data_IF_390163769172
#
_entry.id   IF_390163769172
#
_cell.length_a   1.000
_cell.length_b   1.000
_cell.length_c   1.000
_cell.angle_alpha   90.00
_cell.angle_beta   90.00
_cell.angle_gamma   90.00
#
_symmetry.space_group_name_H-M   'P 1'
#
loop_
_entity.id
_entity.type
_entity.pdbx_description
1 polymer ?
#
# COMPACT_ATOMS: atom_id res chain seq x y z
N UNK A 1 0.96 -9.79 -3.00
CA UNK A 1 0.43 -8.36 -3.00
C UNK A 1 -1.01 -7.85 -2.79
N UNK A 2 -1.18 -6.76 -2.30
CA UNK A 2 -1.84 -6.49 -1.07
C UNK A 2 -2.97 -4.91 -2.16
N UNK A 3 -4.08 -5.39 -2.03
CA UNK A 3 -4.90 -4.00 -2.53
C UNK A 3 -5.98 -4.02 -1.69
N UNK A 4 -6.99 -2.49 -1.49
CA UNK A 4 -8.44 -2.51 -0.88
C UNK A 4 -8.82 -3.02 -1.89
N UNK A 5 -9.43 -2.02 -3.33
CA UNK A 5 -10.12 -2.75 -4.39
C UNK A 5 -9.70 -3.45 -5.41
N UNK A 6 -10.45 -4.63 -6.15
CA UNK A 6 -10.14 -5.40 -6.82
C UNK A 6 -9.74 -4.70 -7.77
N UNK A 7 -8.48 -5.55 -8.40
CA UNK A 7 -8.15 -5.91 -10.25
C UNK A 7 -9.49 -5.74 -11.27
N UNK A 8 -9.57 -4.79 -11.84
CA UNK A 8 -10.37 -4.74 -12.77
C UNK A 8 -10.01 -5.90 -13.91
N UNK A 9 -11.45 -6.81 -13.85
CA UNK A 9 -11.49 -7.66 -14.71
C UNK A 9 -11.32 -9.45 -13.88
N UNK A 10 -10.82 -9.16 -12.70
CA UNK A 10 -10.62 -10.18 -12.09
C UNK A 10 -11.44 -11.37 -11.99
N UNK A 11 -12.61 -11.11 -12.17
CA UNK A 11 -14.32 -11.20 -11.63
C UNK A 11 -14.22 -12.62 -12.70
N UNK A 12 -13.59 -12.59 -13.97
CA UNK A 12 -13.55 -13.65 -15.22
C UNK A 12 -12.82 -14.79 -14.74
N UNK A 13 -11.40 -14.48 -13.61
CA UNK A 13 -10.95 -15.78 -13.56
C UNK A 13 -11.75 -16.74 -12.26
N UNK A 14 -12.64 -16.58 -11.94
CA UNK A 14 -13.81 -17.16 -10.71
C UNK A 14 -14.53 -17.14 -11.14
N UNK A 15 -15.86 -17.59 -10.01
CA UNK A 15 -17.01 -18.01 -10.27
C UNK A 15 -17.64 -16.69 -10.76
N UNK A 16 -17.88 -16.05 -11.58
CA UNK A 16 -18.93 -14.74 -11.83
C UNK A 16 -20.29 -14.85 -11.69
N UNK A 17 -20.25 -15.99 -12.08
CA UNK A 17 -22.12 -16.39 -11.89
C UNK A 17 -22.86 -16.59 -10.58
N UNK A 18 -21.90 -17.24 -9.51
CA UNK A 18 -21.87 -17.10 -8.07
C UNK A 18 -21.74 -15.70 -7.51
N UNK A 19 -20.78 -14.67 -8.00
CA UNK A 19 -20.94 -13.91 -7.71
C UNK A 19 -22.16 -12.94 -7.95
N UNK A 20 -23.01 -13.08 -8.96
CA UNK A 20 -23.84 -12.01 -9.65
C UNK A 20 -25.10 -12.70 -8.99
N UNK A 21 -25.06 -13.79 -8.46
CA UNK A 21 -26.16 -14.61 -7.45
C UNK A 21 -26.52 -14.05 -6.18
N UNK A 22 -25.24 -13.67 -6.09
CA UNK A 22 -25.46 -12.75 -4.32
C UNK A 22 -24.90 -11.28 -4.78
N UNK A 23 -24.85 -10.54 -5.97
CA UNK A 23 -24.19 -9.35 -6.01
C UNK A 23 -24.82 -8.65 -7.18
N UNK A 24 -26.25 -8.91 -7.38
CA UNK A 24 -27.24 -9.09 -9.17
C UNK A 24 -26.56 -7.59 -9.26
N UNK A 25 -25.85 -6.38 -8.78
CA UNK A 25 -25.73 -5.06 -9.13
C UNK A 25 -24.56 -5.08 -9.44
N UNK A 26 -23.32 -5.63 -9.62
CA UNK A 26 -22.12 -5.60 -9.91
C UNK A 26 -22.22 -6.06 -11.63
N UNK A 27 -23.61 -6.78 -12.03
CA UNK A 27 -23.76 -7.08 -13.77
C UNK A 27 -22.92 -6.17 -14.40
N UNK A 28 -24.02 -4.84 -14.60
CA UNK A 28 -23.81 -3.71 -15.72
C UNK A 28 -21.80 -3.35 -15.36
N UNK A 29 -21.55 -3.22 -14.12
CA UNK A 29 -20.18 -2.81 -13.88
C UNK A 29 -19.02 -3.94 -14.34
N UNK A 30 -19.20 -5.31 -14.48
CA UNK A 30 -18.69 -6.69 -14.89
C UNK A 30 -19.13 -6.58 -16.48
N UNK A 31 -19.57 -5.78 -17.10
CA UNK A 31 -20.08 -6.81 -18.63
C UNK A 31 -19.29 -5.07 -19.27
N UNK A 32 -19.73 -3.99 -18.66
CA UNK A 32 -19.30 -3.01 -18.75
C UNK A 32 -17.64 -2.54 -18.54
N UNK A 33 -16.96 -3.41 -18.44
CA UNK A 33 -15.37 -3.92 -17.83
C UNK A 33 -15.90 -2.08 -16.75
N UNK A 34 -15.80 -1.76 -15.85
CA UNK A 34 -16.42 -0.94 -14.70
C UNK A 34 -15.64 -1.34 -13.28
N UNK A 35 -15.70 -2.92 -13.12
CA UNK A 35 -15.82 -3.44 -11.48
C UNK A 35 -14.01 -3.55 -11.72
N UNK A 36 -14.40 -2.60 -10.18
CA UNK A 36 -12.40 -3.17 -10.52
C UNK A 36 -11.42 -1.42 -10.40
N UNK A 37 -10.18 -1.74 -10.20
CA UNK A 37 -9.45 -0.62 -10.34
C UNK A 37 -8.33 -1.10 -12.23
N UNK A 38 -8.48 -0.22 -12.80
CA UNK A 38 -7.45 -0.45 -13.91
C UNK A 38 -5.46 -0.67 -13.47
N UNK A 39 -5.56 0.68 -12.97
CA UNK A 39 -4.45 0.16 -12.36
C UNK A 39 -3.89 -0.72 -11.80
N UNK A 40 -4.76 -1.54 -10.94
CA UNK A 40 -4.43 -2.53 -10.15
C UNK A 40 -4.52 -4.01 -11.64
N UNK A 41 -5.70 -3.75 -12.47
CA UNK A 41 -4.97 -4.71 -13.51
C UNK A 41 -3.94 -4.90 -14.24
N UNK A 42 -3.33 -3.49 -14.11
CA UNK A 42 -2.29 -3.98 -14.72
C UNK A 42 -1.10 -3.96 -13.88
N UNK A 43 -0.86 -3.37 -12.89
CA UNK A 43 0.09 -4.26 -11.72
C UNK A 43 0.12 -5.45 -11.64
N UNK A 44 -1.15 -6.44 -11.69
CA UNK A 44 -1.27 -7.80 -11.82
C UNK A 44 -1.09 -8.73 -12.69
N UNK A 45 -1.01 -8.04 -13.75
CA UNK A 45 -0.49 -8.89 -15.11
C UNK A 45 1.24 -8.43 -15.19
N UNK A 46 1.76 -7.41 -14.72
CA UNK A 46 2.56 -7.03 -14.62
C UNK A 46 3.57 -7.77 -13.71
N UNK A 47 3.29 -7.82 -12.32
CA UNK A 47 3.51 -7.94 -11.25
C UNK A 47 3.74 -9.48 -11.12
N UNK A 48 2.98 -10.33 -11.50
CA UNK A 48 2.49 -11.58 -11.35
C UNK A 48 2.41 -12.31 -9.93
N UNK A 49 2.27 -11.69 -8.93
CA UNK A 49 2.53 -12.16 -7.93
C UNK A 49 1.71 -13.68 -7.21
N UNK A 50 2.44 -14.83 -6.45
CA UNK A 50 1.85 -15.84 -6.25
C UNK A 50 0.43 -15.72 -5.92
N UNK A 51 0.16 -14.56 -4.95
CA UNK A 51 -0.81 -14.44 -3.97
C UNK A 51 -1.31 -13.15 -4.29
N UNK A 52 -2.69 -12.59 -4.81
CA UNK A 52 -3.38 -11.19 -4.25
C UNK A 52 -4.25 -11.57 -3.54
N UNK A 53 -4.75 -10.28 -2.08
CA UNK A 53 -5.63 -10.35 -1.56
C UNK A 53 -6.24 -8.62 -1.47
N UNK A 54 -7.41 -9.22 -1.78
CA UNK A 54 -8.35 -7.53 -1.51
C UNK A 54 -9.93 -7.39 -0.95
N UNK A 55 -10.58 -6.21 -0.89
CA UNK A 55 -11.40 -6.63 0.33
C UNK A 55 -12.36 -5.53 -0.52
N UNK A 56 -13.13 -4.26 -0.12
CA UNK A 56 -13.93 -3.41 -0.13
C UNK A 56 -15.48 -3.66 -1.23
N UNK A 57 -15.47 -4.70 -1.92
CA UNK A 57 -16.58 -5.41 -2.39
C UNK A 57 -17.62 -6.37 -1.31
N UNK A 58 -17.22 -6.06 -0.31
CA UNK A 58 -17.92 -6.59 0.70
C UNK A 58 -18.65 -7.73 0.11
N UNK A 59 -18.10 -8.71 0.12
CA UNK A 59 -18.11 -10.28 -0.51
C UNK A 59 -16.72 -11.16 -1.13
N UNK A 60 -16.71 -12.51 -0.36
CA UNK A 60 -15.41 -13.58 -0.27
C UNK A 60 -15.50 -13.47 -1.86
N UNK A 61 -14.76 -13.59 -2.54
CA UNK A 61 -14.33 -14.00 -3.78
C UNK A 61 -13.35 -15.25 -4.06
N UNK A 62 -12.93 -15.71 -5.11
CA UNK A 62 -11.56 -16.66 -5.46
C UNK A 62 -11.44 -16.64 -6.54
N UNK A 63 -10.24 -16.28 -7.11
CA UNK A 63 -10.04 -16.73 -8.59
C UNK A 63 -8.64 -17.10 -8.75
N UNK A 64 -8.38 -17.52 -9.99
CA UNK A 64 -7.05 -18.19 -10.28
C UNK A 64 -6.68 -17.65 -12.04
N UNK A 65 -5.54 -16.47 -11.69
CA UNK A 65 -4.81 -15.91 -13.24
C UNK A 65 -3.67 -16.75 -13.26
N UNK A 66 -3.86 -17.48 -14.81
CA UNK A 66 -2.82 -18.21 -15.33
C UNK A 66 -2.17 -17.18 -16.12
N UNK A 67 -0.96 -16.92 -15.87
CA UNK A 67 0.08 -16.30 -16.70
C UNK A 67 1.08 -16.91 -17.64
N UNK A 68 1.21 -16.13 -19.05
CA UNK A 68 1.72 -16.94 -20.05
C UNK A 68 3.17 -17.69 -19.27
N UNK A 69 4.19 -17.09 -18.57
CA UNK A 69 5.15 -17.89 -17.90
C UNK A 69 4.49 -19.18 -17.37
N UNK A 70 3.55 -19.42 -17.20
CA UNK A 70 3.32 -20.84 -16.67
C UNK A 70 2.91 -20.92 -15.26
N UNK A 71 2.95 -19.56 -14.47
CA UNK A 71 3.03 -19.18 -13.10
C UNK A 71 1.36 -18.93 -13.02
N UNK A 72 0.98 -18.66 -11.34
CA UNK A 72 -0.16 -18.86 -11.58
C UNK A 72 -0.54 -17.62 -10.27
N UNK A 73 -1.38 -16.34 -10.30
CA UNK A 73 -1.76 -15.75 -8.98
C UNK A 73 -2.96 -16.40 -8.46
N UNK A 74 -3.03 -16.66 -7.48
CA UNK A 74 -4.29 -17.10 -6.63
C UNK A 74 -4.60 -15.48 -6.05
N UNK A 75 -5.77 -15.05 -6.09
CA UNK A 75 -6.30 -13.77 -5.98
C UNK A 75 -7.54 -14.42 -4.80
N UNK A 76 -7.68 -13.52 -3.49
CA UNK A 76 -9.11 -13.93 -2.56
C UNK A 76 -8.78 -12.57 -1.76
N UNK A 77 -10.67 -12.70 -2.41
CA UNK A 77 -11.10 -11.31 -1.47
C UNK A 77 -12.01 -11.70 -0.76
N UNK A 78 -12.22 -10.73 0.38
CA UNK A 78 -12.38 -10.57 1.90
C UNK A 78 -14.31 -10.02 1.94
N UNK A 79 -15.05 -10.54 3.05
CA UNK A 79 -15.91 -9.64 3.20
C UNK A 79 -15.83 -8.61 4.33
N UNK A 80 -16.93 -8.09 4.59
CA UNK A 80 -16.85 -6.71 5.72
C UNK A 80 -16.67 -7.64 7.13
N UNK A 81 -16.25 -7.42 8.54
CA UNK A 81 -16.02 -7.94 9.34
C UNK A 81 -17.65 -7.31 10.35
N UNK A 82 -18.52 -8.22 9.92
CA UNK A 82 -19.92 -8.68 10.43
C UNK A 82 -20.32 -9.78 10.27
N UNK A 83 -21.21 -9.84 11.63
CA UNK A 83 -21.86 -11.40 11.82
C UNK A 83 -22.15 -12.48 10.87
N UNK A 84 -21.33 -13.27 11.02
CA UNK A 84 -21.63 -14.79 9.89
C UNK A 84 -21.16 -14.53 8.39
N UNK A 85 -20.54 -13.23 8.28
CA UNK A 85 -19.65 -13.32 6.89
C UNK A 85 -18.21 -13.54 6.68
N UNK A 86 -17.69 -14.09 5.61
CA UNK A 86 -16.63 -14.63 5.35
C UNK A 86 -15.88 -13.30 5.56
N UNK A 87 -15.23 -12.73 6.74
CA UNK A 87 -14.21 -11.55 7.11
C UNK A 87 -13.07 -12.30 6.87
N UNK A 88 -12.40 -13.71 7.51
CA UNK A 88 -11.18 -13.89 7.75
C UNK A 88 -10.72 -15.12 7.19
N UNK A 89 -9.41 -15.41 6.37
CA UNK A 89 -9.11 -16.53 6.04
C UNK A 89 -7.78 -16.81 6.69
N UNK A 90 -7.41 -17.71 7.27
CA UNK A 90 -6.17 -18.17 7.67
C UNK A 90 -5.77 -18.76 6.53
N UNK A 91 -4.60 -18.59 5.92
CA UNK A 91 -3.47 -19.18 4.99
C UNK A 91 -1.74 -19.55 5.54
N UNK A 92 -1.63 -21.11 5.56
CA UNK A 92 -0.59 -21.26 5.54
C UNK A 92 0.62 -21.34 4.19
N UNK A 93 1.97 -20.61 4.05
CA UNK A 93 2.34 -19.96 3.33
C UNK A 93 3.74 -20.26 3.26
N UNK A 94 4.41 -21.53 2.90
CA UNK A 94 5.45 -22.01 3.11
C UNK A 94 6.70 -20.83 2.26
N UNK A 95 8.07 -20.63 3.67
CA UNK A 95 8.91 -19.67 2.83
C UNK A 95 9.66 -20.58 1.43
N UNK A 96 9.59 -19.31 1.07
CA UNK A 96 10.68 -19.57 -0.51
C UNK A 96 11.89 -19.94 -0.12
N UNK A 97 12.62 -19.17 0.72
CA UNK A 97 14.15 -19.58 1.13
C UNK A 97 14.34 -20.47 2.74
N UNK A 98 14.73 -21.38 2.86
CA UNK A 98 14.91 -21.97 4.05
C UNK A 98 15.76 -20.62 4.80
N UNK A 99 14.19 -20.59 6.39
CA UNK A 99 15.20 -19.13 7.27
C UNK A 99 16.37 -20.01 8.37
N UNK A 100 17.49 -18.92 7.86
CA UNK A 100 18.49 -18.98 8.34
C UNK A 100 18.36 -19.39 10.17
N UNK A 101 16.83 -18.58 10.41
CA UNK A 101 16.58 -19.25 11.79
C UNK A 101 15.28 -18.86 11.39
N UNK A 102 14.09 -18.94 12.79
CA UNK A 102 12.49 -18.38 12.99
C UNK A 102 12.45 -16.85 13.70
N UNK A 103 13.27 -15.80 12.76
CA UNK A 103 12.91 -14.57 13.02
C UNK A 103 11.69 -14.17 12.13
N UNK A 104 10.73 -14.40 12.81
CA UNK A 104 9.46 -13.32 12.51
C UNK A 104 9.50 -12.08 12.73
N UNK A 105 10.56 -11.52 11.95
CA UNK A 105 10.73 -10.11 12.06
C UNK A 105 10.38 -9.24 10.73
N UNK A 106 9.96 -8.28 10.74
CA UNK A 106 9.91 -7.61 9.34
C UNK A 106 11.16 -6.69 8.95
N UNK A 107 11.08 -6.86 7.93
CA UNK A 107 12.39 -6.02 7.69
C UNK A 107 11.92 -4.81 5.80
N UNK A 108 12.71 -3.84 5.95
CA UNK A 108 12.26 -3.34 4.27
C UNK A 108 13.00 -3.98 3.10
N UNK A 109 12.15 -3.60 2.49
CA UNK A 109 12.58 -4.38 0.70
C UNK A 109 13.46 -3.18 0.77
N UNK A 110 14.61 -3.94 0.05
CA UNK A 110 15.73 -2.69 -0.95
C UNK A 110 15.23 -1.67 -1.92
N UNK A 111 14.28 -3.21 -2.90
CA UNK A 111 14.03 -2.75 -3.78
C UNK A 111 13.17 -0.82 -3.68
N UNK A 112 12.12 -1.53 -2.93
CA UNK A 112 11.06 -0.32 -2.46
C UNK A 112 11.83 1.18 -1.80
N UNK A 113 12.96 0.82 -0.97
CA UNK A 113 13.84 1.73 -0.56
C UNK A 113 14.51 2.65 -1.87
N UNK A 114 15.20 1.83 -2.48
CA UNK A 114 15.41 2.36 -4.22
C UNK A 114 14.28 3.43 -4.85
N UNK A 115 13.34 2.72 -4.97
CA UNK A 115 11.94 3.68 -5.34
C UNK A 115 11.92 5.02 -4.78
N UNK A 116 11.54 4.50 -3.56
CA UNK A 116 11.19 5.75 -2.77
C UNK A 116 12.41 6.46 -2.56
N UNK A 117 13.88 6.60 -3.06
CA UNK A 117 14.60 7.04 -3.08
C UNK A 117 14.82 7.96 -4.10
N UNK A 118 14.46 7.52 -5.60
CA UNK A 118 14.41 7.90 -6.97
C UNK A 118 13.30 8.51 -6.81
N UNK A 119 12.35 8.77 -6.33
CA UNK A 119 11.03 8.95 -6.55
C UNK A 119 10.99 10.21 -6.18
N UNK A 120 11.68 10.59 -4.85
CA UNK A 120 11.58 11.49 -3.64
C UNK A 120 11.05 13.08 -4.45
N UNK A 121 11.55 13.35 -5.35
CA UNK A 121 11.84 14.79 -6.36
C UNK A 121 10.07 14.48 -7.03
N UNK A 122 9.45 13.43 -7.07
CA UNK A 122 8.00 13.62 -7.76
C UNK A 122 7.01 13.76 -6.13
N UNK A 123 7.60 13.38 -4.99
CA UNK A 123 6.68 13.90 -3.92
C UNK A 123 6.02 15.34 -4.01
N UNK A 124 4.71 15.65 -4.11
CA UNK A 124 3.50 16.56 -4.16
C UNK A 124 2.58 16.41 -3.38
N UNK A 125 2.70 17.62 -2.09
CA UNK A 125 1.86 17.74 -0.92
C UNK A 125 1.09 19.11 -1.12
N UNK A 126 1.20 19.99 -2.16
CA UNK A 126 0.16 20.90 -2.56
C UNK A 126 -1.21 20.46 -2.72
N UNK A 127 -2.53 21.00 -2.37
CA UNK A 127 -3.68 20.83 -2.86
C UNK A 127 -4.31 21.25 -4.61
N UNK A 128 -3.01 20.70 -5.30
CA UNK A 128 -3.33 21.33 -6.95
C UNK A 128 -3.09 20.28 -7.46
N UNK A 129 -3.87 20.28 -8.57
CA UNK A 129 -3.92 19.17 -10.08
C UNK A 129 -2.29 19.45 -10.27
N UNK A 130 -1.94 18.06 -10.15
CA UNK A 130 -0.56 17.61 -10.40
C UNK A 130 -0.54 16.27 -11.81
N UNK A 131 0.10 16.91 -13.38
CA UNK A 131 0.36 15.51 -14.00
C UNK A 131 1.29 14.83 -13.67
N UNK A 132 0.72 13.25 -14.08
CA UNK A 132 1.79 11.94 -14.00
C UNK A 132 3.36 12.17 -14.88
N UNK A 133 4.34 12.26 -14.42
CA UNK A 133 5.11 12.43 -15.52
C UNK A 133 4.90 11.56 -16.54
N UNK A 134 5.65 11.43 -18.02
CA UNK A 134 5.32 10.65 -18.63
C UNK A 134 6.17 9.85 -18.94
N UNK A 135 6.11 8.34 -17.97
CA UNK A 135 6.33 6.96 -18.22
C UNK A 135 7.55 6.62 -19.25
N UNK A 136 7.76 7.28 -20.62
CA UNK A 136 8.13 6.67 -21.91
C UNK A 136 10.34 7.72 -21.45
N UNK A 137 10.32 8.82 -20.58
CA UNK A 137 11.25 9.42 -20.57
C UNK A 137 11.90 9.26 -19.33
N UNK A 138 11.32 8.70 -17.96
CA UNK A 138 11.75 8.41 -16.63
C UNK A 138 11.93 6.95 -16.58
N UNK A 139 13.18 6.11 -16.68
CA UNK A 139 12.90 5.28 -16.03
C UNK A 139 13.54 5.10 -14.65
N UNK A 140 12.09 4.71 -13.85
CA UNK A 140 12.15 4.61 -11.99
C UNK A 140 12.89 3.78 -11.96
N UNK A 141 12.66 2.03 -12.94
CA UNK A 141 13.73 1.03 -12.31
C UNK A 141 14.50 1.09 -11.38
N UNK A 142 15.02 0.48 -10.18
CA UNK A 142 16.17 0.90 -9.78
C UNK A 142 17.36 -0.18 -10.50
N UNK A 143 18.42 0.85 -10.59
CA UNK A 143 20.06 0.00 -10.78
C UNK A 143 20.71 -0.74 -9.78
N UNK A 144 21.85 -1.31 -10.35
CA UNK A 144 23.04 -2.00 -9.40
C UNK A 144 23.31 -0.51 -8.34
N UNK A 145 23.34 0.60 -9.20
CA UNK A 145 24.72 1.88 -8.17
C UNK A 145 23.12 2.05 -7.18
N UNK A 146 21.63 1.98 -7.45
CA UNK A 146 20.92 2.30 -6.52
C UNK A 146 20.55 1.07 -5.45
N UNK A 147 20.98 0.14 -5.68
CA UNK A 147 20.54 -1.01 -4.77
C UNK A 147 22.31 -0.83 -3.75
N UNK A 148 23.37 -0.29 -4.23
CA UNK A 148 25.08 -0.45 -3.88
C UNK A 148 24.46 0.84 -2.77
N UNK A 149 24.16 1.80 -3.04
CA UNK A 149 23.29 2.86 -2.12
C UNK A 149 22.91 2.88 -1.19
N UNK A 150 21.69 2.32 -1.15
CA UNK A 150 20.49 1.33 -0.42
C UNK A 150 21.40 0.52 0.37
N UNK A 151 22.77 -0.22 0.38
CA UNK A 151 22.92 -1.16 1.22
C UNK A 151 23.83 -0.53 2.00
N UNK A 152 24.97 0.50 1.30
CA UNK A 152 25.63 1.25 2.12
C UNK A 152 25.05 2.26 3.33
N UNK A 153 24.29 2.92 3.25
CA UNK A 153 23.07 3.48 3.66
C UNK A 153 22.56 3.14 4.65
N UNK A 154 22.18 1.85 4.82
CA UNK A 154 21.62 0.91 5.52
C UNK A 154 22.57 -0.56 6.45
N UNK A 155 24.02 0.15 5.92
CA UNK A 155 24.92 -1.10 6.32
C UNK A 155 24.56 -2.40 6.08
N UNK A 156 24.02 -2.76 4.93
CA UNK A 156 23.15 -4.05 4.86
C UNK A 156 22.20 -4.76 5.47
N UNK A 157 21.82 -3.86 6.62
CA UNK A 157 20.90 -4.12 7.48
C UNK A 157 19.32 -3.55 7.21
N UNK A 158 18.36 -4.48 6.94
CA UNK A 158 16.82 -4.11 6.77
C UNK A 158 16.00 -4.37 7.62
N UNK A 159 16.49 -5.30 8.63
CA UNK A 159 15.73 -5.56 9.95
C UNK A 159 14.57 -3.77 10.65
N UNK A 160 13.20 -4.27 10.21
CA UNK A 160 12.99 -3.18 11.05
C UNK A 160 13.69 -3.04 12.70
N UNK A 161 13.84 -2.29 13.12
CA UNK A 161 14.32 -2.12 14.68
C UNK A 161 13.11 -2.27 16.01
N UNK A 162 13.18 -2.51 16.81
CA UNK A 162 12.71 -2.75 17.88
C UNK A 162 12.19 -1.39 18.57
N UNK A 163 12.41 0.00 17.85
CA UNK A 163 12.36 1.32 18.61
C UNK A 163 10.53 1.62 18.08
N UNK A 164 10.15 1.37 18.82
CA UNK A 164 8.11 1.71 18.10
C UNK A 164 8.30 2.13 19.36
N UNK A 165 7.41 3.59 18.98
CA UNK A 165 7.47 4.75 19.95
C UNK A 165 5.73 4.59 19.89
N UNK A 166 4.94 5.00 20.99
CA UNK A 166 3.27 5.44 20.87
C UNK A 166 3.20 7.05 20.51
N UNK A 167 2.47 6.96 19.23
CA UNK A 167 2.23 7.93 18.47
C UNK A 167 0.81 8.73 19.29
N UNK A 168 0.04 7.59 20.09
CA UNK A 168 -1.07 7.86 20.39
C UNK A 168 -1.78 7.04 21.29
N UNK A 169 -3.25 7.67 21.89
CA UNK A 169 -3.28 7.05 23.54
C UNK A 169 -3.71 5.39 23.29
N UNK A 170 -3.29 4.64 23.75
CA UNK A 170 -3.73 3.12 24.04
C UNK A 170 -5.25 2.87 24.25
N UNK A 171 -5.75 2.60 22.97
CA UNK A 171 -7.25 1.86 23.18
C UNK A 171 -7.42 1.58 24.67
N UNK A 172 -8.53 1.83 25.55
CA UNK A 172 -8.98 1.25 26.91
C UNK A 172 -10.82 0.61 26.96
N UNK A 173 -10.06 -0.82 26.50
CA UNK A 173 -11.62 -1.48 26.77
C UNK A 173 -12.93 -1.01 28.07
N UNK A 174 -13.88 -0.40 27.37
CA UNK A 174 -15.13 -0.09 28.58
C UNK A 174 -14.91 1.84 28.58
N UNK A 175 -14.00 2.16 27.74
CA UNK A 175 -14.22 3.90 27.83
C UNK A 175 -14.66 3.63 26.47
N UNK A 176 -16.08 4.28 26.37
CA UNK A 176 -16.41 5.26 25.29
C UNK A 176 -15.50 6.07 24.19
N UNK A 177 -15.79 6.17 22.88
CA UNK A 177 -14.77 6.57 22.53
C UNK A 177 -14.33 7.47 22.67
N UNK A 178 -12.93 8.09 23.25
CA UNK A 178 -12.62 9.77 23.66
C UNK A 178 -12.75 10.59 22.61
N UNK A 179 -12.58 11.49 22.81
CA UNK A 179 -12.87 12.57 21.72
C UNK A 179 -11.01 12.52 21.36
N UNK A 180 -11.38 12.15 19.83
CA UNK A 180 -9.95 12.41 19.29
C UNK A 180 -8.88 13.61 19.23
N UNK A 181 -8.34 13.97 20.37
CA UNK A 181 -7.39 15.18 20.38
C UNK A 181 -6.67 15.37 18.35
N UNK A 182 -7.58 16.47 17.38
CA UNK A 182 -6.79 16.40 16.03
C UNK A 182 -5.40 16.97 16.04
N UNK A 183 -5.21 17.69 17.64
CA UNK A 183 -4.04 18.33 17.54
C UNK A 183 -2.92 17.04 17.85
N UNK A 184 -3.12 16.15 18.31
CA UNK A 184 -2.50 15.36 18.81
C UNK A 184 -2.34 14.30 17.31
N UNK A 185 -3.23 13.88 16.58
CA UNK A 185 -3.36 13.42 15.25
C UNK A 185 -2.47 13.99 14.41
N UNK A 186 -2.14 15.21 14.57
CA UNK A 186 -1.01 16.36 13.55
C UNK A 186 0.38 16.40 14.19
N UNK A 187 0.77 15.05 15.21
CA UNK A 187 2.07 14.91 14.78
C UNK A 187 2.96 14.27 14.01
N UNK A 188 4.21 14.26 13.93
CA UNK A 188 5.02 13.65 13.03
C UNK A 188 5.23 12.19 13.73
N UNK A 189 5.24 11.32 13.10
CA UNK A 189 5.33 9.70 13.60
C UNK A 189 6.95 9.70 13.74
N UNK A 190 7.82 9.27 14.84
CA UNK A 190 9.64 8.99 14.82
C UNK A 190 9.60 8.03 14.08
N UNK A 191 9.03 6.64 13.84
CA UNK A 191 9.65 5.84 12.97
C UNK A 191 9.49 6.29 11.51
N UNK A 192 8.74 7.22 10.85
CA UNK A 192 8.56 7.63 9.66
C UNK A 192 9.43 8.51 9.18
N UNK A 193 9.95 9.35 10.59
CA UNK A 193 10.94 10.35 10.54
C UNK A 193 12.26 9.97 10.10
N UNK A 194 12.60 8.93 11.25
CA UNK A 194 13.60 7.77 11.08
C UNK A 194 14.45 7.51 9.92
N UNK A 195 13.07 6.73 9.03
CA UNK A 195 13.31 6.47 7.82
C UNK A 195 13.87 7.39 6.75
N UNK A 196 12.92 8.59 7.12
CA UNK A 196 13.16 9.20 6.17
C UNK A 196 14.57 10.18 5.89
N UNK A 197 15.35 10.15 7.04
CA UNK A 197 16.22 10.75 7.67
C UNK A 197 17.46 9.70 7.30
N UNK A 198 17.09 8.35 6.95
CA UNK A 198 18.04 7.53 6.59
C UNK A 198 17.95 7.34 5.61
N UNK A 199 17.07 7.26 4.71
CA UNK A 199 17.19 7.93 3.43
C UNK A 199 17.28 9.07 2.54
N UNK A 200 17.30 9.55 3.35
CA UNK A 200 17.30 11.07 2.80
C UNK A 200 16.68 11.95 1.59
N UNK A 201 15.48 11.48 2.18
CA UNK A 201 14.48 11.99 1.69
C UNK A 201 13.47 12.77 2.63
N UNK A 202 12.41 13.07 1.71
CA UNK A 202 11.44 14.07 2.13
C UNK A 202 10.43 13.80 2.94
N UNK A 203 10.05 14.20 4.56
CA UNK A 203 8.88 13.64 4.74
C UNK A 203 7.60 14.19 4.63
N UNK A 204 6.61 14.32 3.96
CA UNK A 204 5.43 14.88 3.84
C UNK A 204 4.55 15.67 4.65
N UNK A 205 4.59 14.83 6.11
CA UNK A 205 4.19 15.53 7.06
C UNK A 205 4.92 16.43 7.59
N UNK A 206 6.23 16.64 8.17
CA UNK A 206 6.67 17.73 8.14
C UNK A 206 6.26 18.62 6.85
N UNK A 207 6.24 18.91 5.88
CA UNK A 207 6.72 19.37 4.99
C UNK A 207 5.00 20.34 4.98
N UNK A 208 3.58 19.01 5.46
CA UNK A 208 2.46 19.69 5.60
C UNK A 208 2.31 20.47 6.95
N UNK A 209 3.03 20.16 7.82
CA UNK A 209 2.89 20.62 9.71
C UNK A 209 3.59 22.07 9.15
N UNK A 210 4.91 22.50 8.89
CA UNK A 210 5.53 23.16 8.72
C UNK A 210 4.86 24.67 8.03
N UNK A 211 4.36 23.69 7.00
CA UNK A 211 3.59 25.02 6.13
C UNK A 211 2.11 25.64 7.07
N UNK A 212 1.82 25.02 7.82
CA UNK A 212 0.42 25.63 8.85
C UNK A 212 0.90 26.67 9.32
N UNK A 213 2.01 26.45 10.19
CA UNK A 213 2.94 27.37 11.54
C UNK A 213 3.70 28.89 10.36
N UNK A 214 3.18 28.83 9.27
CA UNK A 214 3.95 30.23 8.37
C UNK A 214 2.52 31.07 8.33
N UNK A 215 2.55 32.18 9.03
CA UNK A 215 1.71 33.31 9.03
C UNK A 215 0.93 33.33 7.21
N UNK A 216 -0.23 33.66 7.31
CA UNK A 216 -0.71 34.32 5.91
C UNK A 216 -0.01 35.60 5.85
N UNK A 217 1.07 35.91 4.79
CA UNK A 217 1.44 37.18 4.59
C UNK A 217 0.29 37.48 3.38
N UNK A 218 -0.55 38.66 4.59
CA UNK A 218 -1.60 39.89 3.55
C UNK A 218 -0.70 40.25 2.85
N UNK A 219 -0.30 39.92 1.66
CA UNK A 219 0.28 41.01 0.72
C UNK A 219 -0.96 42.57 0.45
N UNK A 220 -0.67 43.40 1.05
CA UNK A 220 -1.27 44.45 1.12
C UNK A 220 -0.78 45.52 0.44
N UNK A 221 -0.68 45.22 -1.07
CA UNK A 221 -0.85 46.23 -2.37
C UNK A 221 -1.55 47.18 -2.38
N UNK A 222 -1.26 48.52 -1.86
CA UNK A 222 -2.47 49.64 -2.24
C UNK A 222 -2.76 49.91 -3.72
#
# INVERSE_FOLDING_TARGET
MISHDWPRGIVWYGDTQRLLQRKQYFHDDIYTNKLGSEPLEEALLQVQPKYWFSAHLHVKFAALVEHTNGQSTRFLALDKCLPGRDFLQILDIEPTTPLPSPTNRLSLDPEWLCILSKTDHLLHVQRTNTFLPPLSQNSFTPNEENFQKIRDDFSNTFEIPEIFEPTGPVHKPGIGNTPVDIEQLRKNNPQTELLCLMLGIRNPIDIILNRKMQPIQHDQTN
#
